data_IF_090820273323
#
_entry.id   IF_090820273323
#
_cell.length_a   1.000
_cell.length_b   1.000
_cell.length_c   1.000
_cell.angle_alpha   90.00
_cell.angle_beta   90.00
_cell.angle_gamma   90.00
#
_symmetry.space_group_name_H-M   'P 1'
#
loop_
_entity.id
_entity.type
_entity.pdbx_description
1 polymer ?
#
# COMPACT_ATOMS: atom_id res chain seq x y z
N UNK A 1 -7.19 17.97 13.45
CA UNK A 1 -6.39 18.21 14.36
C UNK A 1 -4.96 17.57 13.23
N UNK A 2 -4.78 19.26 12.52
CA UNK A 2 -3.76 18.79 11.72
C UNK A 2 -2.60 19.18 11.97
N UNK A 3 -1.52 18.05 12.36
CA UNK A 3 -0.22 18.34 13.03
C UNK A 3 0.77 18.86 11.41
N UNK A 4 0.49 20.26 11.91
CA UNK A 4 1.93 21.03 11.09
C UNK A 4 3.08 21.21 11.45
N UNK A 5 3.58 20.41 11.26
CA UNK A 5 5.45 20.02 11.27
C UNK A 5 6.45 21.06 10.73
N UNK A 6 7.00 22.00 11.51
CA UNK A 6 7.73 22.75 10.70
C UNK A 6 8.69 22.07 10.24
N UNK A 7 9.16 22.77 8.57
CA UNK A 7 10.40 22.47 7.98
C UNK A 7 11.48 22.81 8.90
N UNK A 8 12.02 22.14 9.03
CA UNK A 8 13.41 21.93 10.24
C UNK A 8 14.97 22.49 9.95
N UNK A 9 15.03 21.86 8.06
CA UNK A 9 16.08 22.19 7.28
C UNK A 9 15.80 22.74 5.82
N UNK A 10 16.65 23.88 5.63
CA UNK A 10 16.40 24.13 4.03
C UNK A 10 17.12 22.95 3.04
N UNK A 11 16.47 23.31 2.06
CA UNK A 11 16.17 22.12 1.08
C UNK A 11 17.40 22.42 0.28
N UNK A 12 18.19 21.46 -0.06
CA UNK A 12 19.41 21.96 -0.96
C UNK A 12 18.75 22.40 -2.65
N UNK A 13 19.42 23.01 -3.22
CA UNK A 13 19.02 23.03 -4.50
C UNK A 13 19.49 21.49 -5.28
N UNK A 14 18.52 21.05 -6.25
CA UNK A 14 18.40 20.02 -6.95
C UNK A 14 18.35 18.63 -5.96
N UNK A 15 17.74 19.08 -5.13
CA UNK A 15 16.96 18.02 -3.82
C UNK A 15 15.49 17.97 -4.56
N UNK A 16 14.89 16.63 -5.10
CA UNK A 16 13.91 16.43 -5.72
C UNK A 16 12.83 16.23 -4.63
N UNK A 17 11.58 16.83 -4.86
CA UNK A 17 10.49 17.08 -3.79
C UNK A 17 10.45 15.53 -3.50
N UNK A 18 10.43 15.83 -1.75
CA UNK A 18 9.96 14.59 -0.90
C UNK A 18 9.00 13.62 -1.52
N UNK A 19 9.36 12.50 -2.07
CA UNK A 19 8.24 11.82 -3.02
C UNK A 19 7.53 11.52 -2.00
N UNK A 20 5.97 11.66 -1.99
CA UNK A 20 4.52 12.00 -1.19
C UNK A 20 4.94 10.25 -1.11
N UNK A 21 5.30 9.89 0.17
CA UNK A 21 5.32 8.77 0.85
C UNK A 21 3.88 9.16 1.54
N UNK A 22 2.70 9.20 0.84
CA UNK A 22 1.56 8.90 0.67
C UNK A 22 1.69 7.23 0.90
N UNK A 23 1.97 6.26 1.41
CA UNK A 23 1.53 5.51 2.49
C UNK A 23 0.46 5.31 1.90
N UNK A 24 0.13 3.97 0.83
CA UNK A 24 -0.77 3.51 0.68
C UNK A 24 -1.04 2.49 1.29
N UNK A 25 -1.47 3.12 2.82
CA UNK A 25 -2.63 2.78 2.98
C UNK A 25 -3.71 3.64 3.24
N UNK A 26 -4.40 2.84 2.02
CA UNK A 26 -5.70 3.02 1.66
C UNK A 26 -6.22 1.89 3.02
N UNK A 27 -7.28 2.44 3.96
CA UNK A 27 -7.92 1.39 4.88
C UNK A 27 -8.97 0.70 3.97
N UNK A 28 -8.85 -0.45 3.65
CA UNK A 28 -9.52 -1.07 2.61
C UNK A 28 -11.65 -1.53 3.39
N UNK A 29 -12.49 -1.05 2.71
CA UNK A 29 -13.46 -2.00 3.80
C UNK A 29 -14.03 -3.20 3.55
N UNK A 30 -14.60 -3.79 4.78
CA UNK A 30 -15.03 -4.92 4.52
C UNK A 30 -15.42 -5.47 3.60
N UNK A 31 -16.33 -5.06 2.74
CA UNK A 31 -17.09 -5.27 1.52
C UNK A 31 -15.73 -5.10 0.14
N UNK A 32 -14.23 -4.43 0.18
CA UNK A 32 -13.24 -4.36 -0.58
C UNK A 32 -12.35 -5.79 -0.02
N UNK A 33 -12.61 -5.72 1.33
CA UNK A 33 -11.80 -7.31 1.96
C UNK A 33 -12.30 -8.71 1.25
N UNK A 34 -13.60 -8.68 1.34
CA UNK A 34 -13.99 -10.12 0.99
C UNK A 34 -14.46 -10.02 -0.34
N UNK A 35 -14.43 -8.95 -1.02
CA UNK A 35 -14.03 -9.19 -2.53
C UNK A 35 -12.87 -9.70 -3.21
N UNK A 36 -11.97 -9.37 -2.59
CA UNK A 36 -10.63 -9.52 -2.33
C UNK A 36 -10.25 -11.12 -1.61
N UNK A 37 -10.92 -11.35 -0.87
CA UNK A 37 -10.70 -12.99 0.02
C UNK A 37 -10.50 -14.14 -0.65
N UNK A 38 -11.23 -14.25 -1.94
CA UNK A 38 -10.97 -15.20 -2.96
C UNK A 38 -9.74 -15.64 -3.68
N UNK A 39 -9.48 -13.78 -4.12
CA UNK A 39 -8.08 -14.11 -4.75
C UNK A 39 -7.19 -14.58 -3.76
N UNK A 40 -7.15 -13.77 -2.06
CA UNK A 40 -5.91 -13.87 -1.71
C UNK A 40 -5.86 -15.25 -1.17
N UNK A 41 -7.55 -16.42 -0.98
CA UNK A 41 -7.05 -17.31 -1.14
C UNK A 41 -6.65 -18.36 -1.86
N UNK A 42 -7.14 -17.99 -2.99
CA UNK A 42 -6.05 -18.93 -4.37
C UNK A 42 -4.70 -19.12 -4.06
N UNK A 43 -4.05 -17.58 -4.21
CA UNK A 43 -2.65 -17.17 -4.14
C UNK A 43 -1.86 -17.48 -3.41
N UNK A 44 -2.43 -17.58 -2.35
CA UNK A 44 -1.97 -18.25 -0.50
C UNK A 44 -1.78 -19.04 -0.10
N UNK A 45 -2.91 -19.91 -0.58
CA UNK A 45 -3.21 -21.27 0.39
C UNK A 45 -3.30 -22.39 -0.96
N UNK A 46 -4.06 -22.03 -2.25
CA UNK A 46 -3.77 -22.75 -3.32
C UNK A 46 -3.01 -23.43 -3.91
N UNK A 47 -2.30 -21.85 -4.42
CA UNK A 47 -1.35 -21.75 -5.24
C UNK A 47 0.25 -21.73 -4.11
N UNK A 48 -0.31 -22.13 -3.05
CA UNK A 48 0.70 -21.59 -2.04
C UNK A 48 2.18 -20.63 -2.11
N UNK A 49 1.85 -19.57 -2.47
CA UNK A 49 2.95 -18.16 -2.63
C UNK A 49 3.07 -17.61 -1.63
N UNK A 50 4.11 -17.01 -1.53
CA UNK A 50 4.33 -16.47 -0.29
C UNK A 50 3.72 -15.03 -0.59
N UNK A 51 3.18 -14.86 1.06
CA UNK A 51 2.74 -13.30 1.33
C UNK A 51 3.40 -12.09 0.65
N UNK A 52 4.63 -12.12 0.30
CA UNK A 52 5.11 -10.88 -0.22
C UNK A 52 4.70 -10.72 -1.88
N UNK A 53 4.56 -11.87 -2.49
CA UNK A 53 4.46 -12.21 -3.67
C UNK A 53 2.91 -11.75 -3.86
N UNK A 54 2.18 -12.45 -2.75
CA UNK A 54 0.83 -12.59 -3.07
C UNK A 54 0.66 -10.95 -3.03
N UNK A 55 0.74 -10.09 -2.00
CA UNK A 55 0.71 -8.59 -1.87
C UNK A 55 0.97 -7.92 -3.48
N UNK A 56 1.89 -8.37 -3.60
CA UNK A 56 2.82 -7.34 -4.92
C UNK A 56 1.79 -7.94 -5.92
N UNK A 57 1.19 -8.98 -6.24
CA UNK A 57 0.11 -9.74 -7.07
C UNK A 57 -1.28 -8.72 -7.18
N UNK A 58 -1.51 -8.70 -5.54
CA UNK A 58 -2.86 -7.71 -5.28
C UNK A 58 -2.33 -6.41 -5.66
N UNK A 59 -1.18 -5.83 -5.21
CA UNK A 59 -1.18 -4.52 -5.78
C UNK A 59 -1.20 -3.99 -7.33
N UNK A 60 -0.41 -4.86 -8.34
CA UNK A 60 0.06 -4.67 -9.00
C UNK A 60 -1.47 -4.96 -9.96
N UNK A 61 -2.05 -5.84 -9.83
CA UNK A 61 -3.37 -6.22 -10.71
C UNK A 61 -4.49 -5.75 -10.18
N UNK A 62 -4.87 -5.87 -9.22
CA UNK A 62 -5.90 -5.22 -7.99
C UNK A 62 -5.96 -3.48 -7.68
N UNK A 63 -4.87 -3.11 -7.63
CA UNK A 63 -4.83 -1.74 -7.09
C UNK A 63 -4.94 -1.96 -5.50
N UNK A 64 -4.61 -3.49 -4.40
CA UNK A 64 -5.15 -3.80 -3.77
C UNK A 64 -3.93 -3.54 -3.26
N UNK A 65 -3.33 -2.70 -1.70
CA UNK A 65 -2.12 -3.09 -0.96
C UNK A 65 -3.21 -3.17 0.54
N UNK A 66 -2.92 -4.41 1.09
CA UNK A 66 -3.01 -4.64 2.37
C UNK A 66 -1.99 -3.97 3.32
N UNK A 67 -2.55 -3.21 3.98
CA UNK A 67 -1.64 -2.34 5.39
C UNK A 67 -1.34 -3.32 6.22
#
# INVERSE_FOLDING_TARGET
MSSLLPVLAPRLPGCPPAVDDRTYTKEHTEEEWESMRNVIRKLYIQENRKLNETMAILQARYGFAAT
#
